data_IF_900975848565
#
_entry.id   IF_900975848565
#
_cell.length_a   1.000
_cell.length_b   1.000
_cell.length_c   1.000
_cell.angle_alpha   90.00
_cell.angle_beta   90.00
_cell.angle_gamma   90.00
#
_symmetry.space_group_name_H-M   'P 1'
#
loop_
_entity.id
_entity.type
_entity.pdbx_description
1 polymer ?
#
# COMPACT_ATOMS: atom_id res chain seq x y z
N UNK A 1 -31.53 17.67 -58.56
CA UNK A 1 -32.71 18.30 -57.58
C UNK A 1 -33.38 17.24 -58.96
N UNK A 2 -34.53 16.96 -57.58
CA UNK A 2 -36.01 16.15 -57.94
C UNK A 2 -36.52 15.95 -57.00
N UNK A 3 -37.92 16.39 -56.57
CA UNK A 3 -38.46 16.51 -55.49
C UNK A 3 -40.41 15.81 -55.55
N UNK A 4 -40.75 15.77 -54.59
CA UNK A 4 -42.54 15.29 -54.60
C UNK A 4 -42.88 14.35 -55.07
N UNK A 5 -43.85 12.95 -54.75
CA UNK A 5 -44.92 13.01 -53.81
C UNK A 5 -45.17 12.08 -52.89
N UNK A 6 -45.61 11.66 -52.03
CA UNK A 6 -46.61 11.09 -51.15
C UNK A 6 -47.13 10.43 -51.92
N UNK A 7 -47.85 9.18 -51.02
CA UNK A 7 -48.83 8.46 -51.24
C UNK A 7 -49.44 8.33 -49.60
N UNK A 8 -50.87 8.07 -49.04
CA UNK A 8 -52.05 7.76 -48.34
C UNK A 8 -51.95 6.24 -47.88
N UNK A 9 -52.40 5.61 -46.45
CA UNK A 9 -52.81 4.54 -46.25
C UNK A 9 -53.31 3.95 -47.47
N UNK A 10 -53.40 2.52 -47.21
CA UNK A 10 -55.04 1.82 -47.06
C UNK A 10 -55.39 1.23 -45.97
N UNK A 11 -56.94 0.22 -46.11
CA UNK A 11 -56.57 -0.78 -44.18
C UNK A 11 -57.16 -1.90 -44.33
N UNK A 12 -57.25 -2.69 -43.47
CA UNK A 12 -57.47 -3.96 -43.19
C UNK A 12 -58.02 -4.97 -44.11
N UNK A 13 -58.65 -6.58 -43.94
CA UNK A 13 -59.61 -7.35 -43.61
C UNK A 13 -58.45 -8.24 -42.15
N UNK A 14 -58.88 -8.94 -41.32
CA UNK A 14 -59.99 -9.44 -40.45
C UNK A 14 -59.75 -10.96 -40.71
N UNK A 15 -59.72 -11.84 -40.07
CA UNK A 15 -61.31 -12.21 -38.31
C UNK A 15 -60.69 -13.16 -37.65
N UNK A 16 -61.21 -13.44 -36.41
CA UNK A 16 -61.38 -14.73 -35.39
C UNK A 16 -60.68 -15.53 -34.98
N UNK A 17 -60.24 -15.46 -33.79
CA UNK A 17 -62.05 -15.36 -32.49
C UNK A 17 -61.28 -15.30 -31.33
N UNK A 18 -62.28 -15.03 -30.54
CA UNK A 18 -62.78 -14.67 -28.94
C UNK A 18 -63.83 -15.19 -28.51
N UNK A 19 -64.46 -15.41 -27.07
CA UNK A 19 -63.97 -14.48 -25.82
C UNK A 19 -63.86 -15.41 -24.66
N UNK A 20 -64.12 -14.99 -23.31
CA UNK A 20 -64.99 -13.75 -22.77
C UNK A 20 -64.49 -13.99 -21.44
N UNK A 21 -65.13 -13.03 -20.14
CA UNK A 21 -64.84 -12.97 -18.89
C UNK A 21 -65.24 -13.17 -17.90
N UNK A 22 -65.03 -13.49 -16.39
CA UNK A 22 -65.17 -13.08 -15.28
C UNK A 22 -67.05 -13.69 -14.50
N UNK A 23 -67.40 -13.66 -13.25
CA UNK A 23 -66.89 -12.64 -11.75
C UNK A 23 -66.45 -13.47 -10.40
N UNK A 24 -66.59 -12.35 -9.47
CA UNK A 24 -66.71 -12.27 -8.40
C UNK A 24 -66.12 -12.65 -7.02
N UNK A 25 -65.07 -11.52 -6.59
CA UNK A 25 -65.34 -11.23 -4.71
C UNK A 25 -65.38 -12.31 -3.53
N UNK A 26 -64.30 -12.23 -2.83
CA UNK A 26 -64.52 -11.67 -1.57
C UNK A 26 -63.33 -10.97 -0.38
N UNK A 27 -63.21 -9.91 0.25
CA UNK A 27 -62.69 -9.72 1.38
C UNK A 27 -62.47 -10.75 2.08
N UNK A 28 -61.17 -10.86 2.70
CA UNK A 28 -60.96 -10.53 4.43
C UNK A 28 -59.83 -10.22 4.88
N UNK A 29 -59.99 -9.44 5.76
CA UNK A 29 -59.08 -8.52 6.80
C UNK A 29 -58.09 -8.81 7.74
N UNK A 30 -56.91 -8.68 7.50
CA UNK A 30 -55.63 -8.97 8.65
C UNK A 30 -56.48 -8.73 10.31
N UNK A 31 -56.19 -9.69 10.84
CA UNK A 31 -56.86 -9.31 12.39
C UNK A 31 -55.08 -8.35 12.78
N UNK A 32 -55.48 -8.04 13.49
CA UNK A 32 -54.18 -6.73 14.64
C UNK A 32 -53.57 -7.68 15.35
N UNK A 33 -52.50 -7.30 15.01
CA UNK A 33 -50.52 -7.75 15.97
C UNK A 33 -50.78 -6.87 17.19
N UNK A 34 -51.17 -8.37 18.70
CA UNK A 34 -51.26 -7.42 19.71
C UNK A 34 -49.57 -6.63 20.69
N UNK A 35 -49.41 -5.95 20.82
CA UNK A 35 -47.90 -4.97 21.25
C UNK A 35 -47.67 -6.06 22.57
N UNK A 36 -46.40 -6.20 22.59
CA UNK A 36 -46.43 -7.32 23.88
C UNK A 36 -44.52 -7.10 24.02
N UNK A 37 -44.60 -6.99 25.40
CA UNK A 37 -43.18 -6.35 25.84
C UNK A 37 -42.19 -7.08 25.71
N UNK A 38 -41.11 -6.34 25.99
CA UNK A 38 -39.83 -7.10 25.74
C UNK A 38 -39.61 -7.92 27.34
N UNK A 39 -38.41 -9.37 26.87
CA UNK A 39 -37.95 -10.10 27.78
C UNK A 39 -37.21 -10.79 26.98
N UNK A 40 -35.38 -11.12 27.13
CA UNK A 40 -34.55 -11.16 28.09
C UNK A 40 -34.38 -13.49 27.72
N UNK A 41 -33.58 -13.59 27.47
CA UNK A 41 -32.96 -14.45 27.82
C UNK A 41 -32.72 -15.91 26.87
N UNK A 42 -31.96 -16.94 26.55
CA UNK A 42 -31.88 -17.96 25.11
C UNK A 42 -31.97 -19.31 26.31
N UNK A 43 -31.81 -20.45 25.62
CA UNK A 43 -31.35 -20.87 24.20
C UNK A 43 -32.07 -21.38 23.31
N UNK A 44 -31.82 -22.35 22.23
CA UNK A 44 -31.87 -23.29 21.27
C UNK A 44 -30.78 -24.02 20.79
N UNK A 45 -30.51 -24.95 20.79
CA UNK A 45 -29.10 -25.19 20.15
C UNK A 45 -29.42 -27.03 19.81
N UNK A 46 -29.18 -26.86 18.15
CA UNK A 46 -29.29 -28.48 17.05
C UNK A 46 -28.17 -27.83 16.06
N UNK A 47 -27.36 -28.99 15.44
CA UNK A 47 -26.83 -28.12 14.06
C UNK A 47 -25.37 -28.84 14.28
N UNK A 48 -24.80 -30.28 14.31
CA UNK A 48 -23.46 -30.54 14.60
C UNK A 48 -22.87 -30.51 13.26
N UNK A 49 -21.66 -30.19 12.98
CA UNK A 49 -20.78 -30.09 12.26
C UNK A 49 -19.12 -30.83 12.98
N UNK A 50 -18.49 -31.78 12.74
CA UNK A 50 -16.90 -31.71 13.01
C UNK A 50 -16.38 -31.79 12.08
N UNK A 51 -15.42 -30.93 12.71
CA UNK A 51 -13.91 -30.78 11.95
C UNK A 51 -13.23 -30.29 12.95
N UNK A 52 -11.84 -31.62 12.73
CA UNK A 52 -11.03 -30.82 14.02
C UNK A 52 -10.08 -29.90 13.84
N UNK A 53 -10.07 -29.04 14.92
CA UNK A 53 -9.54 -27.89 15.24
C UNK A 53 -8.25 -28.09 15.64
N UNK A 54 -7.46 -27.99 14.64
CA UNK A 54 -5.49 -27.86 14.96
C UNK A 54 -5.45 -26.19 15.55
N UNK A 55 -5.72 -26.18 16.80
CA UNK A 55 -4.98 -24.75 17.53
C UNK A 55 -4.11 -24.49 17.04
N UNK A 56 -3.80 -23.58 16.00
CA UNK A 56 -2.32 -22.72 16.12
C UNK A 56 -2.17 -21.67 16.64
N UNK A 57 -2.38 -21.60 17.68
CA UNK A 57 -2.15 -20.46 18.39
C UNK A 57 -0.67 -18.95 17.67
N UNK A 58 -1.19 -17.91 16.75
CA UNK A 58 -0.15 -17.51 16.45
C UNK A 58 -0.12 -16.24 17.77
N UNK A 59 1.22 -16.53 18.24
CA UNK A 59 1.87 -15.14 19.20
C UNK A 59 2.67 -14.79 18.56
N UNK A 60 2.60 -13.57 18.19
CA UNK A 60 3.71 -12.36 18.11
C UNK A 60 4.40 -11.75 19.30
N UNK A 61 5.74 -12.61 19.45
CA UNK A 61 6.82 -12.75 20.80
C UNK A 61 7.70 -11.52 19.84
N UNK A 62 7.89 -10.04 21.05
CA UNK A 62 8.86 -9.33 20.84
C UNK A 62 9.64 -9.05 22.05
N UNK A 63 10.63 -9.49 21.71
CA UNK A 63 12.02 -9.96 22.52
C UNK A 63 13.04 -9.05 22.64
N UNK A 64 13.34 -7.91 24.01
CA UNK A 64 14.31 -7.48 24.03
C UNK A 64 15.04 -7.36 25.04
N UNK A 65 16.49 -7.73 24.84
CA UNK A 65 17.50 -7.56 26.30
C UNK A 65 17.83 -6.47 26.44
N UNK A 66 17.43 -6.37 28.23
CA UNK A 66 18.54 -5.06 29.13
C UNK A 66 19.77 -5.12 28.88
N UNK A 67 20.14 -4.30 28.77
CA UNK A 67 21.86 -4.07 28.64
C UNK A 67 21.81 -2.45 29.49
N UNK A 68 22.42 -2.52 30.56
CA UNK A 68 23.10 -1.36 31.27
C UNK A 68 23.48 -1.72 32.68
N UNK A 69 24.49 -1.54 33.20
CA UNK A 69 25.35 -0.06 33.09
C UNK A 69 27.04 -0.66 33.80
N UNK A 70 28.24 0.07 32.94
CA UNK A 70 27.99 1.53 33.52
C UNK A 70 29.45 1.60 32.43
N UNK A 71 29.65 3.13 32.43
CA UNK A 71 31.14 3.68 31.60
C UNK A 71 32.54 3.62 32.37
N UNK A 72 33.13 3.35 32.25
CA UNK A 72 34.67 4.01 32.50
C UNK A 72 34.76 5.56 32.14
N UNK A 73 35.71 5.79 33.47
CA UNK A 73 35.75 7.16 33.58
C UNK A 73 36.91 8.01 32.41
N UNK A 74 36.27 9.36 32.39
CA UNK A 74 36.85 10.75 31.80
C UNK A 74 38.30 10.71 32.30
N UNK A 75 39.24 11.20 31.31
CA UNK A 75 40.71 11.27 31.75
C UNK A 75 40.79 12.89 30.68
N UNK A 76 41.18 13.54 31.71
CA UNK A 76 41.57 14.47 31.11
C UNK A 76 43.17 15.08 30.22
N UNK A 77 43.40 15.77 29.37
CA UNK A 77 44.68 16.40 29.02
C UNK A 77 44.29 17.68 28.39
N UNK A 78 45.23 18.63 28.41
CA UNK A 78 45.27 20.13 28.11
C UNK A 78 45.73 20.43 26.62
N UNK A 79 45.61 21.17 26.36
CA UNK A 79 46.50 22.49 26.19
C UNK A 79 46.56 22.51 24.41
N UNK A 80 46.57 23.41 23.36
CA UNK A 80 47.40 23.78 22.22
C UNK A 80 46.61 24.51 21.09
N UNK A 81 46.37 25.69 20.93
CA UNK A 81 46.65 26.77 20.08
C UNK A 81 47.77 27.60 20.11
N UNK A 82 48.26 28.85 18.63
CA UNK A 82 46.94 29.05 17.41
C UNK A 82 47.75 28.56 16.39
N UNK A 83 47.47 29.26 14.90
CA UNK A 83 47.31 30.16 14.52
C UNK A 83 46.84 29.80 13.02
N UNK A 84 46.42 31.14 12.61
CA UNK A 84 46.80 31.31 11.15
C UNK A 84 45.39 31.13 9.87
N UNK A 85 44.49 32.77 9.59
CA UNK A 85 43.64 32.77 8.47
C UNK A 85 44.05 34.07 7.81
N UNK A 86 44.48 34.10 6.82
CA UNK A 86 43.07 33.38 5.28
C UNK A 86 43.16 33.86 3.71
N UNK A 87 42.21 33.19 3.29
CA UNK A 87 41.28 33.71 1.63
C UNK A 87 42.48 33.59 0.91
N UNK A 88 42.19 33.25 -0.15
CA UNK A 88 42.43 33.67 -1.44
C UNK A 88 41.78 32.75 -2.46
N UNK A 89 41.22 32.85 -3.54
CA UNK A 89 40.06 32.73 -4.75
C UNK A 89 39.97 33.78 -5.71
N UNK A 90 40.55 33.54 -7.29
CA UNK A 90 39.98 33.09 -8.26
C UNK A 90 40.05 33.01 -9.78
N UNK A 91 39.80 32.12 -10.29
CA UNK A 91 39.51 32.47 -12.01
C UNK A 91 40.27 31.38 -12.98
N UNK A 92 39.03 30.75 -13.89
CA UNK A 92 39.15 30.54 -14.94
C UNK A 92 40.33 29.32 -15.81
N UNK A 93 39.52 28.55 -16.85
CA UNK A 93 40.04 27.80 -17.98
C UNK A 93 39.78 28.50 -19.51
N UNK A 94 40.78 28.37 -20.57
CA UNK A 94 40.39 26.88 -20.85
C UNK A 94 41.79 26.11 -22.28
N UNK A 95 41.24 25.17 -22.09
CA UNK A 95 41.75 24.05 -23.35
C UNK A 95 43.09 24.22 -24.33
N UNK A 96 43.83 23.16 -25.24
CA UNK A 96 43.20 21.60 -25.32
C UNK A 96 44.50 21.05 -25.66
N UNK A 97 44.13 19.69 -25.62
CA UNK A 97 44.95 18.56 -26.38
C UNK A 97 45.64 17.34 -26.47
N UNK A 98 45.82 16.20 -26.50
CA UNK A 98 46.56 15.03 -26.21
C UNK A 98 47.66 15.50 -27.46
N UNK A 99 48.44 13.73 -27.89
CA UNK A 99 47.81 12.31 -27.79
C UNK A 99 48.52 11.24 -27.22
N UNK A 100 48.44 10.32 -26.80
CA UNK A 100 48.66 8.81 -27.01
C UNK A 100 49.90 8.59 -26.25
N UNK A 101 50.23 7.43 -25.85
CA UNK A 101 50.95 6.40 -25.47
C UNK A 101 50.31 5.08 -24.80
N UNK A 102 51.06 3.90 -25.25
CA UNK A 102 50.78 2.98 -24.91
C UNK A 102 52.32 2.19 -24.35
N UNK A 103 52.47 1.10 -23.14
CA UNK A 103 52.00 0.15 -23.18
C UNK A 103 52.04 -0.24 -21.45
N UNK A 104 52.03 -1.75 -21.89
CA UNK A 104 52.26 -2.55 -19.84
C UNK A 104 51.35 -3.21 -19.79
N UNK A 105 51.81 -4.96 -19.71
CA UNK A 105 51.27 -5.61 -19.11
C UNK A 105 51.86 -5.84 -17.29
N UNK A 106 50.62 -5.96 -16.85
CA UNK A 106 51.44 -5.90 -15.32
C UNK A 106 49.98 -7.29 -14.53
N UNK A 107 49.94 -7.53 -13.44
CA UNK A 107 49.88 -8.64 -12.66
C UNK A 107 47.94 -8.12 -12.82
N UNK A 108 46.73 -8.61 -12.53
CA UNK A 108 46.04 -8.46 -11.81
C UNK A 108 45.94 -7.73 -10.64
N UNK A 109 45.36 -6.48 -9.68
CA UNK A 109 44.84 -6.73 -8.78
C UNK A 109 43.86 -7.54 -8.09
N UNK A 110 43.80 -7.99 -6.78
CA UNK A 110 43.04 -9.11 -6.28
C UNK A 110 41.88 -8.14 -6.12
N UNK A 111 40.60 -8.25 -6.14
CA UNK A 111 39.44 -7.64 -6.02
C UNK A 111 39.48 -7.33 -4.01
N UNK A 112 39.51 -6.11 -4.32
CA UNK A 112 39.39 -4.98 -3.04
C UNK A 112 38.26 -5.17 -3.21
N UNK A 113 37.50 -5.49 -1.51
CA UNK A 113 35.93 -5.64 -1.17
C UNK A 113 35.34 -4.02 -1.37
N UNK A 114 34.31 -4.07 -2.54
CA UNK A 114 33.87 -2.94 -2.42
C UNK A 114 32.62 -3.11 -1.13
N UNK A 115 33.29 -2.00 -0.82
CA UNK A 115 32.27 -1.59 1.09
C UNK A 115 30.69 -1.70 0.31
N UNK A 116 29.80 -1.82 1.13
CA UNK A 116 28.58 -1.75 1.16
C UNK A 116 28.30 -0.24 0.74
N UNK A 117 28.28 0.21 -0.22
CA UNK A 117 27.68 1.48 -0.90
C UNK A 117 26.15 1.79 -0.24
N UNK A 118 25.98 1.68 0.77
CA UNK A 118 24.60 2.36 1.50
C UNK A 118 23.77 3.52 0.06
N UNK A 119 23.07 2.63 -0.22
CA UNK A 119 22.07 3.42 -1.37
C UNK A 119 21.60 4.90 -0.89
N UNK A 120 21.83 6.06 -1.28
CA UNK A 120 21.82 6.85 -0.55
C UNK A 120 20.27 7.56 -0.93
N UNK A 121 19.15 6.76 -0.67
CA UNK A 121 17.93 7.85 -0.64
C UNK A 121 17.44 7.93 0.80
N UNK A 122 16.47 8.65 1.04
CA UNK A 122 16.22 9.47 2.38
C UNK A 122 16.40 8.65 3.51
N UNK A 123 17.24 8.18 4.38
CA UNK A 123 16.86 7.37 5.55
C UNK A 123 15.96 7.56 6.32
N UNK A 124 14.94 6.34 6.20
CA UNK A 124 13.19 6.71 6.90
C UNK A 124 13.79 6.69 8.26
N UNK A 125 13.11 8.18 9.35
CA UNK A 125 13.07 7.97 10.26
C UNK A 125 12.80 6.88 11.71
N UNK A 126 13.58 7.48 12.41
CA UNK A 126 13.56 6.48 14.06
C UNK A 126 12.38 5.67 14.01
N UNK A 127 12.61 4.06 14.42
CA UNK A 127 11.55 3.31 14.17
C UNK A 127 10.67 3.79 15.22
N UNK A 128 8.99 3.14 15.90
CA UNK A 128 8.35 3.86 17.01
C UNK A 128 9.35 3.81 18.11
N UNK A 129 9.15 4.46 19.45
CA UNK A 129 9.27 4.09 20.44
C UNK A 129 8.06 3.53 21.08
N UNK A 130 8.73 1.94 20.81
CA UNK A 130 7.70 0.93 21.77
C UNK A 130 7.66 1.26 23.35
N UNK A 131 6.49 1.18 23.81
CA UNK A 131 6.39 1.62 25.66
C UNK A 131 7.42 0.78 26.23
N UNK A 132 7.95 1.55 27.22
CA UNK A 132 9.35 0.73 28.33
C UNK A 132 8.22 -0.47 29.20
N UNK A 133 8.09 -1.72 28.35
CA UNK A 133 7.22 -2.92 28.99
C UNK A 133 8.87 -3.42 29.95
N UNK A 134 8.51 -3.71 31.12
CA UNK A 134 9.46 -4.25 32.01
C UNK A 134 8.39 -5.84 31.86
N UNK A 135 8.95 -6.74 30.93
CA UNK A 135 8.59 -7.97 30.84
C UNK A 135 8.15 -8.61 29.31
N UNK A 136 7.47 -9.49 29.05
CA UNK A 136 6.89 -9.98 27.96
C UNK A 136 5.53 -8.98 27.76
N UNK A 137 4.87 -8.54 26.87
CA UNK A 137 3.77 -8.47 26.19
C UNK A 137 3.03 -9.10 25.23
N UNK A 138 1.60 -9.45 25.31
CA UNK A 138 1.05 -10.32 24.34
C UNK A 138 0.18 -10.01 24.22
N UNK A 139 -0.38 -10.56 22.67
CA UNK A 139 -1.96 -10.27 22.19
C UNK A 139 -2.46 -11.81 21.80
N UNK A 140 -3.51 -12.19 21.99
CA UNK A 140 -4.31 -13.17 21.27
C UNK A 140 -5.09 -12.44 20.91
N UNK A 141 -5.81 -13.58 19.38
CA UNK A 141 -7.31 -13.32 18.90
C UNK A 141 -7.62 -14.47 18.67
N UNK A 142 -8.38 -15.07 19.27
CA UNK A 142 -9.10 -16.17 18.94
C UNK A 142 -10.03 -15.93 17.41
N UNK A 143 -10.25 -16.87 16.60
CA UNK A 143 -11.23 -16.71 15.33
C UNK A 143 -12.83 -16.79 15.64
N UNK A 144 -12.84 -16.46 16.89
CA UNK A 144 -14.82 -16.15 17.31
C UNK A 144 -14.26 -14.79 17.90
N UNK A 145 -13.05 -14.12 18.25
CA UNK A 145 -13.04 -12.76 18.51
C UNK A 145 -12.66 -12.13 19.95
N UNK A 146 -12.30 -13.59 20.84
CA UNK A 146 -11.83 -13.22 22.16
C UNK A 146 -10.60 -12.54 21.89
N UNK A 147 -10.47 -11.68 22.42
CA UNK A 147 -8.96 -10.89 22.92
C UNK A 147 -8.40 -11.23 23.98
N UNK A 148 -7.36 -12.25 23.95
CA UNK A 148 -6.77 -13.19 25.16
C UNK A 148 -5.63 -11.79 25.73
N UNK A 149 -5.72 -11.71 27.21
CA UNK A 149 -4.74 -10.76 27.72
C UNK A 149 -3.54 -10.64 27.58
N UNK A 150 -2.63 -9.39 28.31
CA UNK A 150 -1.25 -9.09 28.02
C UNK A 150 -0.57 -10.52 29.05
N UNK A 151 0.63 -11.27 28.39
CA UNK A 151 1.44 -12.11 29.20
C UNK A 151 1.73 -12.11 30.25
N UNK A 152 1.59 -12.28 31.72
CA UNK A 152 2.45 -12.11 32.60
C UNK A 152 4.21 -11.62 32.32
N UNK A 153 4.60 -11.09 32.55
CA UNK A 153 5.90 -10.83 32.73
C UNK A 153 6.79 -11.51 33.78
N UNK A 154 6.19 -11.79 34.75
CA UNK A 154 6.77 -12.91 35.63
C UNK A 154 7.27 -14.26 35.58
N UNK A 155 6.90 -14.86 34.17
CA UNK A 155 7.64 -16.00 33.62
C UNK A 155 9.18 -15.72 32.74
N UNK A 156 9.70 -14.07 32.74
CA UNK A 156 10.78 -14.19 32.13
C UNK A 156 12.33 -14.04 33.49
N UNK A 157 12.21 -15.47 32.90
CA UNK A 157 13.82 -15.96 34.09
C UNK A 157 15.08 -15.12 33.07
N UNK A 158 15.79 -14.66 33.87
CA UNK A 158 16.83 -14.23 33.52
C UNK A 158 18.08 -15.05 33.83
N UNK A 159 18.91 -16.02 32.53
CA UNK A 159 19.72 -16.71 32.36
C UNK A 159 19.47 -17.98 32.47
N UNK A 160 18.73 -18.76 31.47
CA UNK A 160 18.21 -19.48 31.17
C UNK A 160 19.44 -20.34 30.73
N UNK A 161 20.28 -21.44 31.50
CA UNK A 161 20.86 -22.12 31.33
C UNK A 161 20.26 -23.72 30.61
N UNK A 162 20.57 -24.54 30.42
CA UNK A 162 20.18 -25.73 29.67
C UNK A 162 19.38 -26.43 30.75
N UNK A 163 18.81 -25.98 31.65
CA UNK A 163 17.90 -26.59 32.72
C UNK A 163 16.67 -26.35 32.96
N UNK A 164 16.11 -25.77 32.23
CA UNK A 164 14.94 -24.82 32.83
C UNK A 164 13.60 -26.42 32.30
N UNK A 165 13.68 -27.60 33.44
CA UNK A 165 12.80 -28.70 33.76
C UNK A 165 10.98 -27.93 33.91
N UNK A 166 10.36 -27.47 33.05
CA UNK A 166 9.15 -27.06 32.96
C UNK A 166 8.47 -28.61 33.24
N UNK A 167 7.13 -28.33 32.72
CA UNK A 167 6.42 -29.65 33.19
C UNK A 167 6.57 -30.89 32.77
N UNK A 168 6.50 -32.27 33.25
CA UNK A 168 7.02 -33.51 33.12
C UNK A 168 5.53 -33.93 32.18
N UNK A 169 5.47 -34.13 30.89
CA UNK A 169 4.34 -34.84 30.10
C UNK A 169 3.83 -34.24 29.27
N UNK A 170 4.50 -32.96 28.32
CA UNK A 170 4.22 -32.35 27.27
C UNK A 170 5.45 -32.32 26.29
N UNK A 171 5.12 -32.56 25.14
CA UNK A 171 6.16 -31.99 24.09
C UNK A 171 6.40 -30.52 24.21
N UNK A 172 7.64 -29.90 24.36
CA UNK A 172 8.08 -28.96 24.43
C UNK A 172 8.33 -28.19 23.04
N UNK A 173 7.83 -27.10 22.46
CA UNK A 173 8.19 -26.25 21.54
C UNK A 173 9.06 -25.31 21.94
N UNK A 174 10.39 -25.18 21.86
CA UNK A 174 11.35 -24.30 22.32
C UNK A 174 11.49 -23.34 21.16
N UNK A 175 11.47 -21.69 21.09
CA UNK A 175 11.69 -21.11 20.20
C UNK A 175 12.84 -20.31 20.73
N UNK A 176 14.02 -20.02 20.15
CA UNK A 176 14.92 -19.08 20.19
C UNK A 176 15.08 -17.91 19.01
N UNK A 177 15.28 -16.80 19.86
CA UNK A 177 15.54 -15.26 18.87
C UNK A 177 17.01 -15.64 19.14
N UNK A 178 17.83 -15.08 18.11
CA UNK A 178 18.41 -14.42 18.08
C UNK A 178 18.45 -13.17 17.31
N UNK A 179 19.27 -12.30 18.17
CA UNK A 179 19.08 -10.51 17.92
C UNK A 179 19.97 -9.97 16.93
N UNK A 180 21.09 -11.16 16.99
CA UNK A 180 22.13 -10.54 15.94
C UNK A 180 21.77 -10.79 14.32
N UNK A 181 20.91 -11.53 13.93
CA UNK A 181 20.28 -12.29 12.62
C UNK A 181 19.18 -11.07 12.42
N UNK A 182 19.68 -10.32 11.20
CA UNK A 182 18.97 -9.20 10.92
C UNK A 182 18.22 -9.77 9.35
N UNK A 183 17.60 -9.35 8.88
CA UNK A 183 16.37 -9.39 7.17
C UNK A 183 16.14 -7.70 7.25
N UNK A 184 14.29 -8.17 6.69
CA UNK A 184 13.97 -6.61 6.24
C UNK A 184 13.64 -5.76 7.15
N UNK A 185 14.05 -4.25 7.31
CA UNK A 185 12.97 -3.60 8.02
C UNK A 185 11.68 -3.63 7.70
N UNK A 186 11.09 -3.02 8.92
CA UNK A 186 9.33 -3.78 8.72
C UNK A 186 9.53 -1.82 8.55
N UNK A 187 8.63 -1.52 7.29
CA UNK A 187 7.88 -0.04 7.20
C UNK A 187 6.53 0.49 8.09
N UNK A 188 5.77 -1.04 8.37
CA UNK A 188 4.23 -0.07 8.92
C UNK A 188 3.92 -1.62 8.43
N UNK A 189 2.67 -1.45 9.17
CA UNK A 189 1.07 -1.77 8.57
C UNK A 189 -0.04 -1.06 8.19
N UNK A 190 -0.98 -1.63 7.90
CA UNK A 190 -1.95 -0.20 7.09
C UNK A 190 -3.16 -0.91 6.58
N UNK A 191 -4.04 -0.06 6.18
CA UNK A 191 -5.31 -0.20 5.10
C UNK A 191 -5.52 0.47 4.55
N UNK A 192 -6.63 0.07 3.50
CA UNK A 192 -6.73 1.30 2.29
C UNK A 192 -8.06 2.55 2.79
N UNK A 193 -7.78 4.09 2.60
CA UNK A 193 -8.62 4.65 2.70
C UNK A 193 -9.65 5.44 1.13
N UNK A 194 -9.97 4.48 0.86
CA UNK A 194 -11.29 4.72 -0.20
C UNK A 194 -11.71 5.94 -0.05
N UNK A 195 -12.49 6.26 -1.43
CA UNK A 195 -13.29 7.26 -1.20
C UNK A 195 -14.40 6.61 -0.49
N UNK A 196 -15.29 5.52 -0.29
CA UNK A 196 -16.20 5.13 0.13
C UNK A 196 -15.92 4.77 1.54
N UNK A 197 -14.76 3.97 1.72
CA UNK A 197 -14.55 4.09 3.29
C UNK A 197 -14.01 5.60 4.05
N UNK A 198 -13.71 6.14 3.41
CA UNK A 198 -13.94 7.97 3.69
C UNK A 198 -14.97 8.66 4.00
N UNK A 199 -16.11 8.46 3.30
CA UNK A 199 -17.69 8.51 2.95
C UNK A 199 -18.61 8.05 4.11
N UNK A 200 -17.81 6.85 4.41
CA UNK A 200 -18.78 5.99 5.70
C UNK A 200 -18.20 6.44 7.05
N UNK A 201 -16.94 6.52 7.32
CA UNK A 201 -15.78 7.25 8.44
C UNK A 201 -17.08 8.49 8.47
N UNK A 202 -16.91 9.68 7.67
CA UNK A 202 -17.55 11.07 7.75
C UNK A 202 -18.96 11.23 7.64
N UNK A 203 -20.02 9.87 7.72
CA UNK A 203 -21.46 9.66 7.72
C UNK A 203 -21.64 9.45 9.70
N UNK A 204 -20.71 8.58 10.22
CA UNK A 204 -20.83 8.62 11.54
C UNK A 204 -20.56 9.71 11.96
N UNK A 205 -21.50 10.21 13.60
CA UNK A 205 -21.43 11.23 14.90
C UNK A 205 -19.85 10.90 14.69
N UNK A 206 -19.69 12.22 15.39
CA UNK A 206 -18.25 12.77 15.58
C UNK A 206 -17.28 11.98 16.27
N UNK A 207 -17.87 11.79 17.21
CA UNK A 207 -17.43 10.86 18.37
C UNK A 207 -17.38 9.44 18.59
N UNK A 208 -18.26 9.05 17.55
CA UNK A 208 -17.77 7.14 16.53
C UNK A 208 -16.91 7.31 15.79
N UNK A 209 -16.90 8.67 14.95
CA UNK A 209 -15.90 8.26 13.87
C UNK A 209 -14.04 8.33 14.58
N UNK A 210 -14.14 9.76 15.31
CA UNK A 210 -12.93 10.11 16.30
C UNK A 210 -12.96 8.43 17.34
N UNK A 211 -13.33 7.83 17.67
CA UNK A 211 -13.28 6.41 18.71
C UNK A 211 -13.06 5.00 17.78
N UNK A 212 -13.35 5.08 16.67
CA UNK A 212 -12.81 4.18 15.51
C UNK A 212 -11.57 4.66 14.93
N UNK A 213 -11.30 5.53 15.00
CA UNK A 213 -10.01 5.86 14.12
C UNK A 213 -8.80 6.21 15.09
N UNK A 214 -9.43 6.01 16.34
CA UNK A 214 -8.03 5.85 17.94
C UNK A 214 -8.05 4.52 17.96
N UNK A 215 -9.18 3.58 17.55
CA UNK A 215 -8.71 1.91 18.12
C UNK A 215 -7.80 1.49 16.76
N UNK A 216 -8.19 1.82 15.78
CA UNK A 216 -7.68 1.74 14.42
C UNK A 216 -5.79 2.40 14.59
N UNK A 217 -5.20 3.59 14.76
CA UNK A 217 -4.58 4.45 14.53
C UNK A 217 -3.59 4.45 15.44
N UNK A 218 -4.63 4.44 17.07
CA UNK A 218 -3.67 5.15 18.04
C UNK A 218 -2.66 4.02 18.43
N UNK A 219 -1.16 4.79 18.25
CA UNK A 219 0.37 3.38 19.07
C UNK A 219 -0.09 3.18 20.55
N UNK A 220 -1.01 3.68 21.20
CA UNK A 220 -0.54 3.02 22.63
C UNK A 220 -2.09 2.84 23.09
N UNK A 221 -2.93 3.27 22.61
CA UNK A 221 -4.50 2.62 22.88
C UNK A 221 -5.30 1.83 21.77
N UNK A 222 -4.71 1.85 20.87
CA UNK A 222 -5.04 1.18 19.53
C UNK A 222 -4.35 0.37 18.73
N UNK A 223 -4.73 -0.43 17.88
CA UNK A 223 -3.88 -1.40 16.68
C UNK A 223 -2.62 -0.36 16.14
N UNK A 224 -2.64 0.93 16.68
CA UNK A 224 -1.21 1.56 15.93
C UNK A 224 -0.93 1.33 14.50
N UNK A 225 -1.90 1.47 13.93
CA UNK A 225 -1.67 1.12 12.03
C UNK A 225 -0.45 2.44 11.69
N UNK A 226 0.11 2.37 10.67
CA UNK A 226 1.11 2.93 10.35
C UNK A 226 1.39 3.44 9.15
N UNK A 227 0.22 2.91 8.07
CA UNK A 227 0.29 2.86 6.89
C UNK A 227 -1.15 3.42 5.69
N UNK A 228 -1.48 4.21 5.84
CA UNK A 228 -2.54 4.32 4.83
C UNK A 228 -2.57 4.27 3.28
N UNK A 229 -3.18 3.94 2.22
CA UNK A 229 -3.12 3.64 0.61
C UNK A 229 -4.50 4.60 0.54
N UNK A 230 -3.92 5.52 -0.10
CA UNK A 230 -5.26 6.52 -0.65
C UNK A 230 -5.15 5.96 -2.67
N UNK A 231 -6.26 6.01 -3.25
CA UNK A 231 -6.62 5.91 -4.54
C UNK A 231 -5.96 7.62 -4.95
N UNK A 232 -5.71 7.71 -6.34
CA UNK A 232 -4.84 8.95 -6.98
C UNK A 232 -6.04 9.03 -7.81
N UNK A 233 -7.58 9.50 -7.70
CA UNK A 233 -8.40 9.72 -8.47
C UNK A 233 -9.21 8.42 -7.89
N UNK A 234 -10.26 8.01 -8.91
CA UNK A 234 -11.51 7.30 -8.53
C UNK A 234 -10.49 5.44 -8.36
N UNK A 235 -11.17 4.55 -7.74
CA UNK A 235 -11.00 3.25 -7.64
C UNK A 235 -12.18 2.53 -8.07
N UNK A 236 -12.34 1.40 -8.25
CA UNK A 236 -13.58 0.73 -8.01
C UNK A 236 -14.41 1.23 -6.60
N UNK A 237 -13.61 1.50 -5.71
CA UNK A 237 -14.46 1.65 -4.52
C UNK A 237 -14.73 3.12 -4.18
N UNK A 238 -15.43 3.46 -5.28
CA UNK A 238 -15.53 5.33 -5.38
C UNK A 238 -16.60 5.44 -5.69
N UNK A 239 -17.08 6.32 -5.40
CA UNK A 239 -18.54 6.69 -5.49
C UNK A 239 -19.51 7.48 -6.92
N UNK A 240 -18.09 7.03 -7.91
CA UNK A 240 -18.30 7.51 -9.24
C UNK A 240 -16.71 7.54 -9.83
N UNK A 241 -16.64 7.45 -11.21
CA UNK A 241 -15.63 7.45 -12.04
C UNK A 241 -15.37 8.80 -11.91
N UNK A 242 -13.69 9.18 -11.77
CA UNK A 242 -13.18 10.51 -11.94
C UNK A 242 -11.70 10.30 -12.13
N UNK A 243 -11.04 11.21 -12.61
CA UNK A 243 -9.75 11.84 -12.06
C UNK A 243 -9.58 13.26 -11.54
N UNK A 244 -8.02 13.45 -11.65
CA UNK A 244 -8.15 15.26 -11.42
C UNK A 244 -8.21 15.94 -12.39
N UNK A 245 -8.01 15.51 -13.33
CA UNK A 245 -8.38 16.26 -14.75
C UNK A 245 -8.49 15.61 -15.85
N UNK A 246 -10.23 15.26 -15.60
CA UNK A 246 -11.35 14.98 -16.79
C UNK A 246 -11.95 16.39 -17.62
N UNK A 247 -11.86 16.05 -18.59
CA UNK A 247 -12.39 17.05 -19.19
C UNK A 247 -13.97 16.31 -20.26
N UNK A 248 -14.22 17.05 -21.60
CA UNK A 248 -15.00 16.50 -22.01
C UNK A 248 -14.70 15.57 -23.39
N UNK A 249 -15.26 14.64 -23.36
CA UNK A 249 -14.83 14.10 -25.40
C UNK A 249 -14.00 14.47 -26.04
N UNK A 250 -13.02 14.46 -26.31
CA UNK A 250 -11.79 14.78 -27.65
C UNK A 250 -10.84 15.71 -27.43
N UNK A 251 -10.96 16.90 -25.93
CA UNK A 251 -10.51 17.55 -25.29
C UNK A 251 -9.02 16.83 -25.13
N UNK A 252 -8.05 17.82 -24.58
CA UNK A 252 -7.01 17.45 -23.85
C UNK A 252 -6.00 18.23 -23.07
N UNK A 253 -5.72 18.29 -22.18
CA UNK A 253 -4.86 19.48 -20.91
C UNK A 253 -3.46 19.11 -20.66
N UNK A 254 -2.34 19.13 -21.94
CA UNK A 254 -0.99 18.79 -21.74
C UNK A 254 -0.61 19.23 -20.86
N UNK A 255 -1.02 20.14 -20.78
CA UNK A 255 -0.59 21.62 -19.25
C UNK A 255 -1.12 21.30 -18.10
N UNK A 256 -2.03 20.82 -17.24
CA UNK A 256 -2.80 20.00 -16.18
C UNK A 256 -3.25 21.86 -15.68
N UNK A 257 -3.70 22.91 -16.32
CA UNK A 257 -4.29 23.81 -15.97
C UNK A 257 -6.01 22.93 -15.36
N UNK A 258 -6.55 22.58 -15.57
CA UNK A 258 -7.39 22.00 -15.62
C UNK A 258 -7.23 21.35 -13.65
N UNK A 259 -6.05 20.84 -13.13
CA UNK A 259 -5.86 19.44 -12.50
C UNK A 259 -6.16 20.15 -10.89
N UNK A 260 -7.43 19.33 -10.55
CA UNK A 260 -7.38 19.43 -8.88
C UNK A 260 -7.98 18.18 -7.78
N UNK A 261 -7.03 18.05 -6.88
CA UNK A 261 -8.06 17.44 -6.11
C UNK A 261 -9.04 17.89 -4.98
N UNK A 262 -9.46 18.97 -5.29
CA UNK A 262 -10.31 19.38 -4.14
C UNK A 262 -11.66 18.69 -4.34
N UNK A 263 -11.99 17.31 -4.86
CA UNK A 263 -12.84 16.48 -4.43
C UNK A 263 -12.58 15.82 -3.78
N UNK A 264 -11.51 15.69 -3.13
CA UNK A 264 -11.14 14.70 -2.33
C UNK A 264 -11.40 15.22 -0.68
N UNK A 265 -11.49 16.86 -0.52
CA UNK A 265 -11.19 17.64 0.37
C UNK A 265 -12.98 17.38 1.03
N UNK A 266 -14.10 16.47 0.17
CA UNK A 266 -15.34 16.18 0.94
C UNK A 266 -15.24 14.89 1.17
N UNK A 267 -14.24 14.18 1.81
CA UNK A 267 -14.02 12.79 2.31
C UNK A 267 -12.68 12.38 2.90
N UNK A 268 -11.96 11.76 1.63
CA UNK A 268 -10.40 11.71 1.93
C UNK A 268 -9.73 12.27 2.74
N UNK A 269 -9.39 14.01 2.35
CA UNK A 269 -8.54 14.52 2.82
C UNK A 269 -9.16 15.29 4.60
N UNK A 270 -9.99 15.55 4.89
CA UNK A 270 -10.56 15.35 6.56
C UNK A 270 -10.40 14.29 7.13
N UNK A 271 -10.75 12.70 6.49
CA UNK A 271 -10.25 11.80 7.28
C UNK A 271 -8.79 11.37 7.61
N UNK A 272 -8.01 11.54 6.90
CA UNK A 272 -6.33 11.58 6.64
C UNK A 272 -5.78 12.25 7.72
N UNK A 273 -6.45 13.74 7.59
CA UNK A 273 -6.17 14.39 8.96
C UNK A 273 -6.42 14.14 10.30
N UNK A 274 -7.83 13.69 10.01
CA UNK A 274 -7.89 13.26 11.38
C UNK A 274 -7.05 12.03 12.14
N UNK A 275 -6.68 10.95 11.01
CA UNK A 275 -5.86 10.07 11.30
C UNK A 275 -4.41 10.91 11.72
N UNK A 276 -3.69 11.41 11.06
CA UNK A 276 -2.72 12.02 11.07
C UNK A 276 -2.34 13.27 12.56
N UNK A 277 -3.98 13.68 13.33
CA UNK A 277 -3.37 14.18 14.51
C UNK A 277 -3.93 13.07 15.39
N UNK A 278 -4.33 11.70 15.22
CA UNK A 278 -4.45 10.64 15.82
C UNK A 278 -2.45 10.42 16.07
N UNK A 279 -1.87 9.69 15.29
CA UNK A 279 -0.94 9.05 14.65
C UNK A 279 -0.02 10.11 13.37
N UNK A 280 0.44 10.70 13.77
CA UNK A 280 1.56 11.95 12.82
C UNK A 280 2.86 11.10 12.11
N UNK A 281 3.12 9.62 12.41
CA UNK A 281 4.34 9.03 11.85
C UNK A 281 3.28 8.01 11.03
N UNK A 282 2.36 8.10 10.61
CA UNK A 282 1.16 7.50 9.62
C UNK A 282 1.80 7.89 8.43
N UNK A 283 2.22 7.08 8.01
CA UNK A 283 3.00 6.64 5.89
C UNK A 283 1.79 6.82 5.19
N UNK A 284 1.61 8.08 4.41
CA UNK A 284 0.62 7.73 3.25
C UNK A 284 1.21 7.53 1.88
N UNK A 285 0.87 6.26 1.25
CA UNK A 285 0.78 5.88 0.33
C UNK A 285 0.08 6.40 -0.95
N UNK A 286 0.16 6.57 -2.38
CA UNK A 286 -1.04 6.60 -3.17
C UNK A 286 -0.52 5.46 -4.40
N UNK A 287 -1.87 5.46 -5.07
CA UNK A 287 -2.22 4.74 -6.36
C UNK A 287 -2.70 4.86 -7.54
N UNK A 288 -2.84 5.37 -8.58
CA UNK A 288 -3.40 5.46 -9.62
C UNK A 288 -4.26 4.54 -10.02
N UNK A 289 -5.39 4.37 -10.60
CA UNK A 289 -6.10 3.01 -10.60
C UNK A 289 -6.29 3.56 -12.40
N UNK A 290 -6.30 4.88 -13.13
CA UNK A 290 -5.91 4.94 -14.58
C UNK A 290 -6.13 6.60 -14.71
N UNK A 291 -4.91 6.91 -15.76
CA UNK A 291 -5.01 7.89 -15.93
C UNK A 291 -6.18 8.87 -16.74
N UNK A 292 -6.52 10.02 -16.44
CA UNK A 292 -7.58 11.00 -17.44
C UNK A 292 -7.83 10.21 -18.61
N UNK A 293 -9.23 10.38 -19.17
CA UNK A 293 -9.53 9.56 -19.99
C UNK A 293 -9.00 9.93 -21.56
N UNK A 294 -8.72 11.26 -21.78
CA UNK A 294 -8.22 12.38 -22.79
C UNK A 294 -6.46 11.35 -23.30
N UNK A 295 -5.60 11.03 -21.90
CA UNK A 295 -4.48 10.09 -22.19
C UNK A 295 -4.48 8.92 -22.58
N UNK A 296 -5.34 8.49 -22.95
CA UNK A 296 -5.71 6.76 -22.71
C UNK A 296 -5.62 6.31 -24.27
N UNK A 297 -5.38 4.73 -24.53
CA UNK A 297 -5.77 4.36 -26.34
C UNK A 297 -7.17 4.21 -25.68
N UNK A 298 -8.01 3.72 -25.18
CA UNK A 298 -9.72 3.54 -24.73
C UNK A 298 -10.31 4.49 -25.02
N UNK A 299 -9.80 5.81 -24.71
CA UNK A 299 -10.39 7.14 -24.61
C UNK A 299 -11.65 7.22 -23.28
N UNK A 300 -11.18 6.27 -22.02
CA UNK A 300 -12.27 5.96 -21.22
C UNK A 300 -11.38 5.62 -19.59
N UNK A 301 -11.97 5.99 -18.58
CA UNK A 301 -11.40 5.39 -17.19
C UNK A 301 -10.77 3.94 -17.28
N UNK A 302 -12.03 3.14 -17.79
CA UNK A 302 -12.01 1.75 -17.54
C UNK A 302 -11.55 1.01 -18.82
N UNK A 303 -10.69 0.07 -18.46
CA UNK A 303 -9.26 -0.78 -19.85
C UNK A 303 -8.61 -0.48 -20.47
N UNK A 304 -7.98 -0.16 -21.32
CA UNK A 304 -6.74 0.41 -22.05
C UNK A 304 -5.33 0.42 -21.85
N UNK A 305 -4.72 1.73 -22.40
CA UNK A 305 -3.23 1.65 -21.53
C UNK A 305 -2.64 3.65 -22.13
N UNK A 306 -1.79 3.74 -21.36
CA UNK A 306 -1.20 5.10 -21.19
C UNK A 306 -0.81 5.61 -22.85
N UNK A 307 -1.42 6.34 -23.36
CA UNK A 307 -0.67 6.98 -24.91
C UNK A 307 1.06 7.45 -24.48
N UNK A 308 1.83 7.29 -25.24
CA UNK A 308 3.27 7.49 -24.85
C UNK A 308 3.43 9.01 -24.91
N UNK A 309 2.86 9.90 -25.78
CA UNK A 309 2.54 11.38 -26.31
C UNK A 309 2.50 12.21 -25.03
N UNK A 310 1.58 11.34 -23.83
CA UNK A 310 1.12 11.75 -22.54
C UNK A 310 1.63 11.76 -21.29
N UNK A 311 2.92 10.12 -21.48
CA UNK A 311 3.94 10.62 -20.82
C UNK A 311 4.56 11.85 -19.39
N UNK A 312 5.01 12.80 -20.55
CA UNK A 312 5.28 14.15 -20.15
C UNK A 312 4.05 15.13 -18.69
N UNK A 313 2.77 14.38 -19.64
CA UNK A 313 1.50 15.32 -18.61
C UNK A 313 1.51 13.89 -17.55
N UNK A 314 1.45 13.32 -17.73
CA UNK A 314 0.97 12.04 -16.87
C UNK A 314 2.28 12.01 -15.31
N UNK A 315 3.54 12.43 -15.74
CA UNK A 315 4.47 12.66 -14.34
C UNK A 315 4.34 14.37 -13.99
N UNK A 316 3.75 15.07 -14.51
CA UNK A 316 3.28 16.01 -13.90
C UNK A 316 2.19 16.16 -13.01
N UNK A 317 1.03 15.17 -13.21
CA UNK A 317 -0.06 14.69 -12.29
C UNK A 317 0.48 14.12 -11.17
N UNK A 318 1.53 13.36 -11.47
CA UNK A 318 2.11 12.77 -10.18
C UNK A 318 2.27 14.00 -9.32
N UNK A 319 3.22 14.55 -9.98
CA UNK A 319 3.87 15.65 -9.38
C UNK A 319 2.89 16.66 -8.47
N UNK A 320 1.97 17.36 -9.67
CA UNK A 320 0.76 18.25 -9.05
C UNK A 320 0.13 17.39 -7.64
N UNK A 321 -0.27 16.17 -7.97
CA UNK A 321 -0.87 15.41 -6.69
C UNK A 321 0.59 15.34 -5.57
N UNK A 322 1.19 15.27 -5.33
CA UNK A 322 1.70 15.06 -3.82
C UNK A 322 1.88 16.60 -3.67
N UNK A 323 2.58 17.45 -4.31
CA UNK A 323 1.89 19.12 -3.85
C UNK A 323 0.84 19.34 -3.35
N UNK A 324 -0.03 18.96 -3.90
CA UNK A 324 -1.42 19.62 -3.58
C UNK A 324 -1.93 18.79 -2.54
N UNK A 325 -1.38 17.16 -2.10
CA UNK A 325 -1.77 17.01 -1.06
C UNK A 325 -0.89 17.27 0.14
N UNK A 326 0.65 17.49 0.01
CA UNK A 326 1.65 18.47 0.95
C UNK A 326 1.17 19.63 0.90
N UNK A 327 0.38 20.60 0.24
CA UNK A 327 -0.40 21.29 0.86
C UNK A 327 -1.93 21.38 1.34
N UNK A 328 -1.74 20.41 1.91
CA UNK A 328 -3.41 20.01 2.66
C UNK A 328 -2.59 19.72 4.07
N UNK A 329 -1.27 19.69 4.20
CA UNK A 329 -0.59 18.88 5.29
C UNK A 329 -0.26 17.52 5.45
N UNK A 330 -0.30 16.27 4.38
CA UNK A 330 -0.36 15.13 3.91
C UNK A 330 0.73 15.22 3.57
N UNK A 331 2.16 14.79 3.82
CA UNK A 331 3.10 14.08 3.09
C UNK A 331 3.01 12.78 2.51
N UNK A 332 2.88 12.46 1.23
CA UNK A 332 3.20 11.15 0.44
C UNK A 332 4.24 10.62 0.48
N UNK A 333 4.24 9.54 1.53
CA UNK A 333 5.37 9.00 1.30
C UNK A 333 5.98 8.27 0.10
N UNK A 334 5.30 7.53 -0.84
CA UNK A 334 5.46 6.97 -1.47
C UNK A 334 4.02 6.68 -2.67
N UNK A 335 4.24 6.71 -4.14
CA UNK A 335 3.41 6.35 -5.16
C UNK A 335 3.71 5.17 -5.57
N UNK A 336 2.63 4.15 -6.17
CA UNK A 336 3.20 2.74 -7.10
C UNK A 336 3.06 4.12 -8.54
N UNK A 337 3.21 3.33 -9.57
CA UNK A 337 3.19 3.92 -11.23
C UNK A 337 2.33 3.52 -11.49
N UNK A 338 1.12 2.45 -11.34
CA UNK A 338 0.01 2.37 -11.52
C UNK A 338 -0.87 0.65 -10.95
N UNK A 339 -1.91 1.62 -10.38
CA UNK A 339 -2.92 -0.26 -9.59
C UNK A 339 -2.43 -0.81 -10.71
N UNK A 340 -2.69 -2.34 -10.12
CA UNK A 340 -2.82 -3.49 -10.82
C UNK A 340 -2.29 -3.34 -12.99
N UNK A 341 -0.83 -2.79 -13.01
CA UNK A 341 -0.62 -3.11 -14.50
C UNK A 341 -1.08 -3.66 -15.31
N UNK A 342 -1.61 -5.08 -14.86
CA UNK A 342 -1.68 -6.05 -15.52
C UNK A 342 -3.13 -6.83 -15.66
N UNK A 343 -3.96 -5.83 -15.26
CA UNK A 343 -5.74 -5.96 -15.13
C UNK A 343 -6.24 -4.58 -15.90
N UNK A 344 -6.74 -5.17 -16.63
CA UNK A 344 -8.13 -4.42 -17.91
C UNK A 344 -9.94 -4.86 -17.16
N UNK A 345 -9.97 -3.49 -16.79
CA UNK A 345 -11.68 -4.06 -16.59
C UNK A 345 -12.09 -2.39 -17.13
N UNK A 346 -13.48 -2.82 -18.14
CA UNK A 346 -13.98 -1.48 -18.60
C UNK A 346 -15.05 -1.05 -17.79
N UNK A 347 -15.40 -1.38 -16.34
CA UNK A 347 -16.53 -0.96 -15.76
C UNK A 347 -15.97 -0.22 -14.68
N UNK A 348 -15.08 0.31 -14.33
CA UNK A 348 -14.59 0.75 -13.53
C UNK A 348 -12.77 1.30 -13.60
N UNK A 349 -12.25 2.19 -13.15
CA UNK A 349 -10.85 2.73 -13.66
C UNK A 349 -10.06 1.77 -13.43
N UNK A 350 -9.47 1.50 -14.73
CA UNK A 350 -8.18 0.39 -14.84
C UNK A 350 -7.46 1.24 -15.59
N UNK A 351 -5.82 0.42 -15.87
CA UNK A 351 -5.15 1.29 -17.01
C UNK A 351 -3.78 -0.38 -17.14
N UNK A 352 -3.81 -0.68 -18.25
CA UNK A 352 -2.16 -1.09 -18.12
C UNK A 352 -1.04 -0.66 -18.57
N UNK A 353 -0.24 -1.59 -18.10
CA UNK A 353 1.12 -0.82 -18.28
C UNK A 353 2.42 -2.19 -18.25
N UNK A 354 2.61 -2.43 -19.65
CA UNK A 354 3.73 -3.72 -19.21
C UNK A 354 4.77 -3.26 -18.68
N UNK A 355 6.31 -4.00 -18.20
CA UNK A 355 7.06 -4.01 -17.59
C UNK A 355 7.95 -2.67 -18.76
N UNK A 356 8.02 -2.97 -19.39
CA UNK A 356 8.71 -2.36 -20.71
C UNK A 356 8.07 -0.20 -20.76
N UNK A 357 6.60 -0.93 -20.71
CA UNK A 357 6.10 0.84 -20.48
C UNK A 357 6.42 1.45 -19.18
N UNK A 358 6.35 0.93 -18.01
CA UNK A 358 6.34 1.06 -17.17
C UNK A 358 8.09 1.80 -16.54
N UNK A 359 9.42 0.59 -16.83
CA UNK A 359 10.33 1.11 -17.33
C UNK A 359 10.85 2.37 -18.37
N UNK A 360 9.81 2.54 -19.29
CA UNK A 360 10.06 4.02 -19.90
C UNK A 360 9.79 4.93 -19.18
N UNK A 361 8.41 4.77 -18.95
CA UNK A 361 7.85 6.07 -18.24
C UNK A 361 8.61 6.55 -16.80
N UNK A 362 9.21 5.81 -16.24
CA UNK A 362 9.90 5.57 -14.86
C UNK A 362 11.46 6.50 -15.05
N UNK A 363 12.32 5.99 -16.62
CA UNK A 363 13.59 6.79 -16.74
C UNK A 363 13.29 7.82 -17.48
N UNK A 364 11.79 8.09 -18.41
CA UNK A 364 12.19 9.09 -19.07
C UNK A 364 11.16 10.03 -18.67
N UNK A 365 10.70 9.96 -17.96
CA UNK A 365 9.54 11.08 -17.21
C UNK A 365 9.07 11.04 -15.59
N UNK A 366 8.71 9.88 -14.97
CA UNK A 366 8.51 10.31 -13.90
C UNK A 366 9.61 10.64 -12.90
N UNK A 367 10.52 9.78 -13.48
CA UNK A 367 12.13 9.35 -11.87
C UNK A 367 12.39 11.20 -12.22
N UNK A 368 12.73 11.70 -13.47
CA UNK A 368 13.18 12.85 -13.88
C UNK A 368 12.28 13.95 -13.49
N UNK A 369 10.98 14.38 -13.70
CA UNK A 369 9.73 15.28 -12.79
C UNK A 369 10.12 15.10 -11.18
N UNK A 370 10.22 13.97 -10.89
CA UNK A 370 10.28 13.93 -9.13
C UNK A 370 11.41 14.75 -8.47
N UNK A 371 12.75 14.33 -9.27
CA UNK A 371 14.20 14.73 -9.06
C UNK A 371 13.60 15.66 -9.29
N UNK A 372 13.59 16.64 -10.65
CA UNK A 372 13.21 18.16 -11.16
C UNK A 372 12.42 19.12 -9.77
N UNK A 373 11.26 18.57 -9.81
CA UNK A 373 10.21 19.40 -8.55
C UNK A 373 10.55 19.11 -6.69
N UNK A 374 11.95 18.15 -6.93
CA UNK A 374 12.97 17.94 -5.52
C UNK A 374 11.61 17.34 -4.42
N UNK A 375 11.13 16.15 -4.87
CA UNK A 375 10.34 14.74 -4.01
C UNK A 375 10.96 14.18 -4.01
N UNK A 376 10.88 13.61 -2.34
CA UNK A 376 11.64 12.64 -1.58
C UNK A 376 10.55 11.72 -1.63
N UNK A 377 9.28 11.48 -2.51
CA UNK A 377 8.69 10.91 -2.30
C UNK A 377 9.15 9.33 -3.36
N UNK A 378 8.71 8.28 -2.78
CA UNK A 378 8.85 6.87 -3.32
C UNK A 378 8.75 6.25 -4.37
N UNK A 379 9.33 6.13 -5.31
CA UNK A 379 8.07 5.52 -6.23
C UNK A 379 8.36 3.93 -6.50
N UNK A 380 7.26 2.98 -6.45
CA UNK A 380 7.09 2.03 -6.42
C UNK A 380 6.35 1.25 -7.36
N UNK A 381 7.18 -0.13 -8.13
CA UNK A 381 6.95 -0.29 -9.12
C UNK A 381 6.05 -1.56 -8.85
N UNK A 382 5.56 -2.11 -10.11
CA UNK A 382 4.52 -3.47 -10.31
C UNK A 382 2.95 -3.09 -9.65
N UNK A 383 2.94 -3.19 -8.28
CA UNK A 383 1.54 -3.20 -7.39
C UNK A 383 0.15 -3.95 -8.36
N UNK A 384 1.16 -5.23 -8.28
CA UNK A 384 0.16 -6.63 -8.95
C UNK A 384 0.33 -8.00 -8.35
N UNK A 385 -0.53 -8.92 -8.28
CA UNK A 385 -0.78 -10.27 -7.79
C UNK A 385 1.20 -10.63 -7.91
N UNK A 386 0.81 -11.94 -7.24
CA UNK A 386 2.05 -13.01 -7.39
C UNK A 386 1.96 -13.62 -8.02
N UNK A 387 1.20 -14.08 -8.99
CA UNK A 387 1.34 -14.99 -10.14
C UNK A 387 2.30 -14.91 -11.36
N UNK A 388 2.28 -13.33 -11.57
CA UNK A 388 3.29 -12.87 -12.81
C UNK A 388 4.57 -12.38 -12.19
N UNK A 389 5.29 -12.96 -11.13
CA UNK A 389 6.69 -12.65 -10.49
C UNK A 389 7.66 -12.08 -12.10
N UNK A 390 8.03 -12.94 -13.41
CA UNK A 390 8.90 -12.12 -14.17
C UNK A 390 8.75 -10.77 -14.68
N UNK A 391 7.16 -9.83 -14.26
CA UNK A 391 7.12 -8.50 -14.71
C UNK A 391 7.85 -7.58 -13.38
N UNK A 392 7.90 -7.70 -11.83
CA UNK A 392 8.71 -7.53 -11.37
C UNK A 392 10.13 -7.55 -11.59
N UNK A 393 10.50 -8.66 -12.06
CA UNK A 393 11.98 -8.97 -12.34
C UNK A 393 12.67 -8.41 -13.58
N UNK A 394 11.59 -8.20 -14.41
CA UNK A 394 11.80 -7.40 -15.86
C UNK A 394 11.94 -5.57 -15.38
N UNK A 395 10.82 -5.52 -14.41
CA UNK A 395 11.46 -4.18 -14.62
C UNK A 395 11.98 -3.66 -13.57
N UNK A 396 12.98 -4.02 -12.60
CA UNK A 396 13.82 -4.32 -12.01
C UNK A 396 15.34 -4.73 -12.42
N UNK A 397 14.91 -5.40 -13.51
CA UNK A 397 16.03 -5.50 -14.47
C UNK A 397 16.97 -4.64 -15.14
N UNK A 398 15.79 -3.56 -15.94
CA UNK A 398 16.02 -2.44 -16.27
C UNK A 398 16.76 -1.14 -14.90
N UNK A 399 17.91 -1.51 -15.30
CA UNK A 399 19.03 -0.33 -14.41
C UNK A 399 18.61 1.38 -14.71
N UNK A 400 18.10 1.43 -15.53
CA UNK A 400 18.11 3.22 -15.32
C UNK A 400 16.27 3.69 -14.98
N UNK A 401 15.35 2.45 -14.69
CA UNK A 401 14.63 2.62 -13.89
C UNK A 401 14.73 2.39 -12.53
N UNK A 402 15.49 1.11 -12.37
CA UNK A 402 15.87 0.66 -11.29
C UNK A 402 16.42 2.01 -10.12
N UNK A 403 17.40 2.79 -11.09
CA UNK A 403 17.79 4.09 -9.97
C UNK A 403 16.46 4.80 -9.63
N UNK A 404 15.64 4.61 -9.87
CA UNK A 404 14.64 5.76 -9.84
C UNK A 404 13.60 4.98 -8.58
N UNK A 405 13.53 3.86 -9.08
CA UNK A 405 12.68 2.66 -8.38
C UNK A 405 13.16 2.39 -6.52
N UNK A 406 12.44 2.90 -5.52
CA UNK A 406 12.59 1.97 -4.34
C UNK A 406 12.75 0.99 -4.23
N UNK A 407 11.32 0.07 -4.86
CA UNK A 407 11.16 -1.06 -4.58
C UNK A 407 9.77 -1.57 -5.14
N UNK A 408 9.62 -2.76 -5.46
CA UNK A 408 8.31 -3.17 -6.14
C UNK A 408 7.13 -3.48 -5.00
N UNK A 409 5.54 -3.53 -5.17
CA UNK A 409 4.55 -3.71 -4.50
C UNK A 409 3.92 -4.97 -5.19
N UNK A 410 3.37 -5.62 -4.27
CA UNK A 410 2.58 -7.27 -4.36
C UNK A 410 0.77 -6.73 -3.94
N UNK A 411 0.20 -7.96 -4.37
CA UNK A 411 -1.15 -7.72 -4.09
C UNK A 411 -1.21 -9.37 -4.26
N UNK A 412 -2.07 -9.84 -2.79
CA UNK A 412 -2.34 -11.21 -2.76
C UNK A 412 -3.49 -12.02 -3.26
N UNK A 413 -4.05 -11.43 -4.10
CA UNK A 413 -5.50 -12.34 -4.97
C UNK A 413 -5.15 -13.53 -5.91
N UNK A 414 -3.73 -13.92 -6.29
CA UNK A 414 -3.43 -14.70 -6.86
C UNK A 414 -1.64 -15.08 -6.87
N UNK A 415 -1.53 -16.53 -7.12
CA UNK A 415 -0.54 -16.73 -6.73
C UNK A 415 0.03 -17.02 -5.51
N UNK A 416 1.80 -17.20 -6.01
CA UNK A 416 1.83 -17.67 -4.21
C UNK A 416 2.68 -16.93 -3.61
N UNK A 417 2.98 -16.97 -2.03
CA UNK A 417 3.62 -15.32 -1.82
C UNK A 417 5.42 -15.76 -1.61
N UNK A 418 5.58 -16.87 -1.82
CA UNK A 418 7.24 -17.36 -2.16
C UNK A 418 7.58 -16.51 -3.24
N UNK A 419 7.12 -15.89 -4.63
CA UNK A 419 7.76 -15.02 -5.48
C UNK A 419 8.31 -13.87 -4.59
N UNK A 420 7.59 -13.43 -3.63
CA UNK A 420 8.45 -12.17 -3.19
C UNK A 420 9.64 -12.43 -2.75
N UNK A 421 10.19 -13.90 -2.53
CA UNK A 421 11.81 -13.89 -1.85
C UNK A 421 12.37 -14.78 -3.06
N UNK A 422 11.81 -14.96 -4.37
CA UNK A 422 12.08 -15.32 -5.60
C UNK A 422 13.15 -13.54 -6.32
N UNK A 423 11.90 -12.81 -6.17
CA UNK A 423 12.49 -11.55 -6.56
C UNK A 423 13.38 -10.43 -6.17
N UNK A 424 12.97 -10.87 -4.42
CA UNK A 424 14.15 -10.27 -3.70
C UNK A 424 15.48 -10.82 -3.17
N UNK A 425 15.14 -12.12 -3.77
CA UNK A 425 16.91 -12.72 -4.17
C UNK A 425 17.59 -12.51 -5.19
N UNK A 426 16.74 -12.10 -6.34
CA UNK A 426 18.01 -11.51 -6.81
C UNK A 426 18.20 -10.08 -7.12
N UNK A 427 17.27 -9.09 -6.66
CA UNK A 427 17.08 -7.61 -6.61
C UNK A 427 17.09 -7.35 -4.80
N UNK A 428 18.71 -7.61 -3.78
CA UNK A 428 17.66 -7.86 -2.33
C UNK A 428 18.28 -6.53 -1.90
N UNK A 429 18.57 -5.14 -2.79
CA UNK A 429 18.55 -3.75 -2.62
C UNK A 429 17.57 -3.09 -2.84
N UNK A 430 16.70 -3.98 -3.28
CA UNK A 430 14.70 -3.56 -3.12
C UNK A 430 14.33 -4.08 -2.60
N UNK A 431 13.33 -2.98 -1.84
CA UNK A 431 12.39 -3.02 -1.30
C UNK A 431 10.58 -4.07 -1.36
N UNK A 432 10.47 -4.95 -0.49
CA UNK A 432 8.95 -5.59 -1.51
C UNK A 432 7.99 -5.05 -0.09
N UNK A 433 6.97 -4.66 -0.81
CA UNK A 433 5.87 -3.75 -0.13
C UNK A 433 4.77 -5.09 -0.65
N UNK A 434 3.77 -5.42 0.63
CA UNK A 434 2.48 -5.93 0.35
C UNK A 434 1.34 -4.69 0.52
N UNK A 435 1.25 -4.82 -0.62
CA UNK A 435 0.40 -2.94 -0.86
C UNK A 435 -1.56 -3.14 -0.75
N UNK A 436 -1.99 -3.96 -0.98
CA UNK A 436 -3.51 -4.87 -1.47
C UNK A 436 -3.69 -6.17 -1.06
N UNK A 437 -4.57 -6.59 -0.28
CA UNK A 437 -4.90 -7.52 -0.13
C UNK A 437 -6.55 -7.36 0.28
N UNK A 438 -7.62 -8.48 -0.18
CA UNK A 438 -8.97 -8.59 0.58
C UNK A 438 -9.58 -9.74 0.48
N UNK A 439 -10.98 -10.27 0.96
CA UNK A 439 -11.09 -11.41 1.36
C UNK A 439 -12.85 -11.36 1.06
N UNK A 440 -13.45 -12.10 0.66
CA UNK A 440 -14.96 -11.79 -0.09
C UNK A 440 -15.58 -13.40 0.25
N UNK A 441 -17.00 -13.55 -0.07
CA UNK A 441 -17.60 -14.25 0.46
C UNK A 441 -17.66 -14.90 -1.00
N UNK A 442 -16.75 -15.96 -1.54
CA UNK A 442 -16.22 -16.49 -2.64
C UNK A 442 -15.21 -16.20 -3.09
N UNK A 443 -14.40 -16.09 -2.48
CA UNK A 443 -12.60 -16.38 -1.93
C UNK A 443 -12.30 -16.56 -0.84
N UNK A 444 -11.59 -17.58 -0.40
CA UNK A 444 -11.01 -17.63 0.61
C UNK A 444 -9.70 -16.92 0.68
N UNK A 445 -9.51 -16.27 1.85
CA UNK A 445 -8.48 -15.52 2.18
C UNK A 445 -7.43 -16.71 2.34
N UNK A 446 -6.07 -16.48 1.45
CA UNK A 446 -5.02 -17.46 2.04
C UNK A 446 -5.09 -17.87 3.68
N UNK A 447 -5.35 -18.80 4.02
CA UNK A 447 -4.96 -19.00 5.33
C UNK A 447 -4.18 -19.04 6.15
N UNK A 448 -3.07 -18.83 5.76
CA UNK A 448 -1.74 -18.12 6.09
C UNK A 448 -1.29 -16.70 5.03
N UNK A 449 -1.46 -15.28 5.43
CA UNK A 449 -0.47 -14.71 4.76
C UNK A 449 0.75 -14.69 5.47
N UNK A 450 1.55 -15.58 5.03
CA UNK A 450 2.97 -15.15 5.67
C UNK A 450 3.99 -14.09 4.92
N UNK A 451 4.50 -12.93 5.35
CA UNK A 451 5.16 -11.99 5.69
C UNK A 451 6.17 -13.22 4.91
N UNK A 452 7.10 -13.21 4.06
CA UNK A 452 7.93 -14.47 3.62
C UNK A 452 9.30 -14.47 4.58
N UNK A 453 9.10 -14.41 5.55
CA UNK A 453 10.32 -14.80 6.79
C UNK A 453 10.55 -16.59 6.40
N UNK A 454 11.93 -16.48 6.11
CA UNK A 454 12.32 -17.66 5.81
C UNK A 454 13.15 -18.39 7.13
N UNK A 455 12.41 -18.90 7.78
CA UNK A 455 12.76 -19.56 8.85
C UNK A 455 13.47 -21.29 7.87
N UNK A 456 14.69 -20.62 7.42
CA UNK A 456 15.90 -22.11 7.70
C UNK A 456 16.23 -22.44 8.66
N UNK A 457 15.70 -23.50 8.75
CA UNK A 457 16.42 -24.33 9.97
C UNK A 457 17.96 -25.13 9.23
#
# INVERSE_FOLDING_TARGET
MARLARPARPARPARQDQPGPSPDVRRRREPPRPAGRWARDRPVLVGLALLLAAALTVTLVVLRGATGGAPPAAASATGGTPTGVPKGVPTRSPDPGGPSSRPGNGPAPSPRALGTADAGGPAFPAPWPLPAVRGLAGWSTEPDGERLAVLDGSRVVAGGGAGDAGPAGGSRVRLAVDPTARDQRIEGFGAALTETSARLLRGLPADQRSAVLRSLFDPTEGAGLSVVRIPMGASDFAAGQYTYDDLPAGATDPRLATFSVARDDRAVVPVLREILSINSRVRVMASPWSAPAWMKSSGRLGGGSLRPQWYAAWAQYFVRFVRAYAARGITVSAVTVQNEPGHSDPSYPTMTMSAAEQARFITTRLGPAFAAARLTTNIIGYDHNWDTPTVPSELLGDAAAGRYLTGIAWHCYRGDWAAQSQVHARFPAKATWLTECSGGTGRALPRTVSAGWRTSW
#
